data_IF_661724812902
#
_entry.id   IF_661724812902
#
_cell.length_a   1.000
_cell.length_b   1.000
_cell.length_c   1.000
_cell.angle_alpha   90.00
_cell.angle_beta   90.00
_cell.angle_gamma   90.00
#
_symmetry.space_group_name_H-M   'P 1'
#
loop_
_entity.id
_entity.type
_entity.pdbx_description
1 polymer ?
#
# COMPACT_ATOMS: atom_id res chain seq x y z
N UNK A 1 12.87 8.82 -24.18
CA UNK A 1 12.51 8.50 -22.86
C UNK A 1 11.20 9.13 -21.82
N UNK A 2 10.83 8.29 -21.18
CA UNK A 2 9.46 9.28 -20.54
C UNK A 2 10.11 9.75 -18.74
N UNK A 3 9.91 10.59 -18.80
CA UNK A 3 11.06 11.70 -17.71
C UNK A 3 9.69 10.77 -16.01
N UNK A 4 9.74 9.57 -15.17
CA UNK A 4 9.15 9.18 -14.45
C UNK A 4 8.79 10.26 -13.48
N UNK A 5 9.68 11.21 -13.31
CA UNK A 5 9.98 12.13 -12.08
C UNK A 5 8.75 13.06 -12.56
N UNK A 6 8.78 13.57 -13.68
CA UNK A 6 7.68 14.35 -14.14
C UNK A 6 6.17 14.03 -14.04
N UNK A 7 6.00 12.72 -14.72
CA UNK A 7 5.41 11.51 -14.65
C UNK A 7 4.23 11.93 -12.90
N UNK A 8 5.30 11.17 -12.01
CA UNK A 8 4.74 11.29 -10.47
C UNK A 8 4.29 12.74 -10.19
N UNK A 9 5.43 13.95 -10.56
CA UNK A 9 4.61 15.12 -10.19
C UNK A 9 2.90 15.26 -11.04
N UNK A 10 2.97 15.54 -12.36
CA UNK A 10 1.93 15.27 -12.68
C UNK A 10 0.84 14.44 -12.31
N UNK A 11 1.71 13.39 -12.08
CA UNK A 11 0.10 12.26 -11.13
C UNK A 11 -0.33 12.74 -9.86
N UNK A 12 0.58 13.46 -8.84
CA UNK A 12 0.52 14.30 -7.84
C UNK A 12 -0.16 15.10 -7.81
N UNK A 13 -0.38 16.23 -8.92
CA UNK A 13 -1.56 17.23 -9.23
C UNK A 13 -2.70 17.06 -9.25
N UNK A 14 -2.83 15.47 -10.06
CA UNK A 14 -4.38 15.03 -10.49
C UNK A 14 -4.62 14.18 -9.82
N UNK A 15 -3.92 13.60 -8.56
CA UNK A 15 -4.43 12.44 -8.00
C UNK A 15 -6.04 12.58 -6.97
N UNK A 16 -6.84 11.79 -7.19
CA UNK A 16 -7.90 11.67 -6.53
C UNK A 16 -7.79 10.51 -5.55
N UNK A 17 -8.09 10.11 -4.61
CA UNK A 17 -7.78 9.45 -3.28
C UNK A 17 -9.33 8.28 -3.63
N UNK A 18 -9.01 7.07 -3.67
CA UNK A 18 -9.83 6.29 -3.74
C UNK A 18 -11.11 6.76 -3.26
N UNK A 19 -12.11 6.41 -3.37
CA UNK A 19 -13.20 6.67 -2.71
C UNK A 19 -13.75 5.94 -1.31
N UNK A 20 -13.81 6.64 -0.66
CA UNK A 20 -13.58 5.81 0.99
C UNK A 20 -12.33 6.23 1.78
N UNK A 21 -11.87 6.02 0.96
CA UNK A 21 -10.18 6.13 1.72
C UNK A 21 -9.99 7.13 2.94
N UNK A 22 -10.50 8.18 2.99
CA UNK A 22 -10.24 9.03 4.45
C UNK A 22 -11.13 8.09 5.81
N UNK A 23 -12.75 7.62 5.39
CA UNK A 23 -13.25 6.79 5.95
C UNK A 23 -12.71 5.76 6.62
N UNK A 24 -11.93 4.91 5.72
CA UNK A 24 -10.88 4.25 6.12
C UNK A 24 -9.64 3.95 7.04
N UNK A 25 -9.26 5.43 6.43
CA UNK A 25 -8.19 5.92 6.94
C UNK A 25 -8.58 6.08 8.82
N UNK A 26 -9.53 6.71 9.02
CA UNK A 26 -10.18 7.25 10.42
C UNK A 26 -10.48 6.25 11.20
N UNK A 27 -10.92 4.74 10.79
CA UNK A 27 -11.70 3.99 11.07
C UNK A 27 -10.39 2.88 11.54
N UNK A 28 -9.19 2.56 10.65
CA UNK A 28 -8.07 2.26 11.51
C UNK A 28 -7.23 3.45 12.57
N UNK A 29 -7.38 4.22 12.60
CA UNK A 29 -6.73 4.99 13.60
C UNK A 29 -7.02 5.05 15.05
N UNK A 30 -8.52 5.08 14.49
CA UNK A 30 -9.77 4.78 16.02
C UNK A 30 -9.58 3.44 16.79
N UNK A 31 -8.98 2.63 15.87
CA UNK A 31 -8.75 1.38 16.50
C UNK A 31 -7.00 0.97 17.02
N UNK A 32 -6.00 1.93 16.23
CA UNK A 32 -4.84 1.73 16.62
C UNK A 32 -4.02 0.87 16.03
N UNK A 33 -4.83 0.64 15.22
CA UNK A 33 -3.56 -0.48 14.13
C UNK A 33 -2.44 -0.27 13.71
N UNK A 34 -1.73 -0.93 13.17
CA UNK A 34 0.00 -0.34 12.91
C UNK A 34 -0.45 -0.34 11.33
N UNK A 35 0.41 0.60 10.93
CA UNK A 35 0.31 0.84 9.50
C UNK A 35 1.37 0.97 9.01
N UNK A 36 1.70 0.52 7.52
CA UNK A 36 2.76 0.67 6.67
C UNK A 36 2.65 0.72 4.95
N UNK A 37 3.26 2.01 4.17
CA UNK A 37 3.41 1.76 2.71
C UNK A 37 4.37 0.78 2.66
N UNK A 38 4.20 0.25 1.67
CA UNK A 38 5.14 -0.77 0.69
C UNK A 38 5.17 -0.47 -0.97
N UNK A 39 6.00 -0.11 -1.19
CA UNK A 39 5.91 0.81 -2.82
C UNK A 39 7.27 0.08 -3.32
N UNK A 40 6.84 0.00 -5.08
CA UNK A 40 8.40 0.13 -5.74
C UNK A 40 8.72 1.32 -6.42
N UNK A 41 8.31 2.72 -5.88
CA UNK A 41 8.79 3.54 -6.35
C UNK A 41 9.61 4.40 -5.83
N UNK A 42 10.34 5.40 -6.04
CA UNK A 42 11.54 5.63 -5.96
C UNK A 42 11.23 6.37 -3.97
N UNK A 43 12.20 6.91 -3.57
CA UNK A 43 11.75 7.80 -2.25
C UNK A 43 10.74 9.19 -2.26
N UNK A 44 11.37 9.53 -3.14
CA UNK A 44 10.96 10.97 -3.40
C UNK A 44 9.74 11.28 -3.89
N UNK A 45 9.29 9.83 -4.93
CA UNK A 45 7.88 10.19 -5.81
C UNK A 45 6.83 9.30 -4.67
N UNK A 46 7.55 8.05 -3.43
CA UNK A 46 6.43 7.70 -2.55
C UNK A 46 6.17 8.73 -1.61
N UNK A 47 7.02 9.98 -1.16
CA UNK A 47 7.07 11.01 -0.39
C UNK A 47 5.86 11.76 -1.07
N UNK A 48 6.51 12.29 -2.33
CA UNK A 48 5.52 12.90 -2.87
C UNK A 48 3.95 12.54 -2.73
N UNK A 49 3.97 11.62 -3.41
CA UNK A 49 2.09 10.67 -3.20
C UNK A 49 1.31 10.75 -2.13
N UNK A 50 2.35 9.95 -0.94
CA UNK A 50 1.95 10.02 0.05
C UNK A 50 1.40 11.57 0.70
N UNK A 51 2.06 12.72 0.59
CA UNK A 51 1.87 13.80 0.70
C UNK A 51 0.80 14.49 0.45
N UNK A 52 0.96 14.51 -1.24
CA UNK A 52 -0.47 14.34 -1.87
C UNK A 52 -1.91 14.15 -1.60
N UNK A 53 -1.97 12.69 -1.18
CA UNK A 53 -3.05 12.19 -0.38
C UNK A 53 -3.65 13.02 1.20
N UNK A 54 -2.84 13.62 1.43
CA UNK A 54 -2.70 13.76 3.05
C UNK A 54 -2.28 12.73 3.99
N UNK A 55 -1.29 11.94 3.22
CA UNK A 55 -1.10 10.49 4.67
C UNK A 55 0.53 10.48 4.89
N UNK A 56 0.67 11.71 4.94
CA UNK A 56 2.62 12.16 5.55
C UNK A 56 2.61 11.30 7.13
N UNK A 57 1.65 11.34 8.15
CA UNK A 57 1.79 11.16 8.90
C UNK A 57 1.12 10.11 9.73
N UNK A 58 0.53 9.52 8.97
CA UNK A 58 -0.87 7.97 8.42
C UNK A 58 0.04 6.70 8.53
N UNK A 59 1.04 6.53 8.12
CA UNK A 59 1.81 5.23 7.79
C UNK A 59 3.22 5.64 8.83
N UNK A 60 3.11 4.79 9.63
CA UNK A 60 4.55 4.41 10.84
C UNK A 60 5.60 4.56 10.23
N UNK A 61 5.91 3.45 9.04
CA UNK A 61 7.01 2.93 8.14
C UNK A 61 6.43 3.10 6.71
N UNK A 62 7.56 3.40 5.66
CA UNK A 62 7.49 3.54 4.38
C UNK A 62 8.46 2.37 4.13
N UNK A 63 8.12 1.14 3.45
CA UNK A 63 9.17 0.27 2.73
C UNK A 63 9.17 0.68 1.33
N UNK A 64 10.45 1.08 0.78
CA UNK A 64 11.03 0.76 -0.70
C UNK A 64 11.32 -0.31 -1.17
N UNK A 65 10.69 -0.74 -2.04
CA UNK A 65 11.43 -2.33 -2.15
C UNK A 65 12.60 -2.57 -3.36
N UNK A 66 13.17 -1.05 -3.83
CA UNK A 66 14.43 -0.68 -4.04
C UNK A 66 15.58 -1.05 -3.27
N UNK A 67 15.29 -1.00 -1.79
CA UNK A 67 16.25 -1.67 -0.83
C UNK A 67 15.75 -3.08 -0.44
N UNK A 68 15.23 -3.77 -1.00
CA UNK A 68 15.29 -5.19 -0.89
C UNK A 68 15.56 -5.84 -2.34
N UNK A 69 16.14 -7.22 -1.93
CA UNK A 69 17.07 -7.97 -2.74
C UNK A 69 16.08 -8.78 -3.64
N UNK A 70 14.62 -8.56 -3.80
CA UNK A 70 13.48 -8.74 -4.68
C UNK A 70 12.64 -7.46 -4.47
N UNK A 71 12.01 -7.85 -5.83
CA UNK A 71 10.94 -6.10 -5.49
C UNK A 71 9.64 -6.75 -5.53
N UNK A 72 8.54 -5.95 -5.40
CA UNK A 72 7.11 -6.18 -6.10
C UNK A 72 7.55 -6.98 -7.23
N UNK A 73 6.57 -8.36 -7.83
CA UNK A 73 5.77 -8.96 -6.72
C UNK A 73 5.95 -9.66 -5.69
N UNK A 74 7.57 -10.09 -4.97
CA UNK A 74 8.03 -10.72 -4.10
C UNK A 74 8.11 -10.45 -3.03
N UNK A 75 7.29 -11.26 -2.04
CA UNK A 75 7.04 -10.73 -0.21
C UNK A 75 8.48 -9.90 0.01
N UNK A 76 9.53 -10.00 -0.20
CA UNK A 76 10.63 -9.47 0.46
C UNK A 76 10.67 -8.21 1.19
N UNK A 77 9.74 -6.94 0.18
CA UNK A 77 9.51 -5.78 0.90
C UNK A 77 8.56 -5.62 1.61
N UNK A 78 8.03 -6.57 1.89
CA UNK A 78 6.59 -6.52 2.98
C UNK A 78 7.66 -6.99 4.67
N UNK A 79 8.61 -7.85 4.62
CA UNK A 79 9.50 -8.47 5.76
C UNK A 79 9.83 -6.98 6.82
N UNK A 80 10.14 -6.26 6.24
CA UNK A 80 11.08 -5.22 7.06
C UNK A 80 9.80 -4.63 7.36
N UNK A 81 8.72 -4.24 6.80
CA UNK A 81 7.37 -3.47 7.52
C UNK A 81 6.70 -4.47 8.40
N UNK A 82 7.05 -5.80 8.34
CA UNK A 82 6.18 -6.58 9.70
C UNK A 82 7.59 -6.39 10.93
N UNK A 83 8.67 -6.34 10.29
CA UNK A 83 9.81 -6.84 11.59
C UNK A 83 9.63 -5.00 12.53
N UNK A 84 9.50 -3.90 11.51
CA UNK A 84 9.42 -2.77 12.16
C UNK A 84 8.01 -2.38 13.11
N UNK A 85 6.87 -2.83 12.43
CA UNK A 85 5.87 -3.15 13.46
C UNK A 85 6.01 -4.00 14.43
N UNK A 86 6.25 -5.18 14.22
CA UNK A 86 6.67 -5.46 15.32
C UNK A 86 5.31 -6.73 15.19
N UNK A 87 4.93 -7.24 13.86
CA UNK A 87 3.20 -7.69 13.82
C UNK A 87 3.66 -9.16 12.86
N UNK A 88 3.01 -9.86 13.36
CA UNK A 88 2.89 -11.20 12.83
C UNK A 88 2.21 -11.12 11.41
N UNK A 89 2.44 -12.10 10.59
CA UNK A 89 2.06 -11.69 9.00
C UNK A 89 0.71 -12.55 9.10
N UNK A 90 0.18 -13.48 10.36
CA UNK A 90 -1.04 -13.91 10.38
C UNK A 90 -2.32 -12.82 10.69
N UNK A 91 -1.73 -11.91 10.86
CA UNK A 91 -2.46 -10.78 12.27
C UNK A 91 -2.10 -9.40 10.90
N UNK A 92 -1.92 -9.70 9.71
CA UNK A 92 -1.24 -8.59 8.76
C UNK A 92 -2.87 -8.26 7.74
N UNK A 93 -3.31 -7.35 7.24
CA UNK A 93 -3.83 -7.23 5.97
C UNK A 93 -2.90 -6.13 4.79
N UNK A 94 -2.70 -6.47 3.99
CA UNK A 94 -2.31 -5.96 2.68
C UNK A 94 -3.49 -5.63 2.15
N UNK A 95 -3.83 -4.43 1.73
CA UNK A 95 -4.20 -3.95 0.20
C UNK A 95 -3.44 -3.53 -0.69
N UNK A 96 -3.99 -3.83 -1.81
CA UNK A 96 -3.11 -3.56 -2.98
C UNK A 96 -4.38 -3.20 -4.12
N UNK A 97 -3.91 -2.21 -4.80
CA UNK A 97 -4.63 -2.07 -6.26
C UNK A 97 -3.85 -2.74 -7.46
N UNK A 98 -5.03 -3.80 -7.98
CA UNK A 98 -4.65 -4.30 -9.35
C UNK A 98 -5.61 -3.30 -10.58
N UNK A 99 -4.19 -3.10 -11.36
CA UNK A 99 -4.31 -2.59 -12.14
C UNK A 99 -5.93 -1.76 -12.82
N UNK A 100 -5.53 -0.72 -12.76
CA UNK A 100 -7.15 0.03 -13.14
C UNK A 100 -8.58 0.16 -12.44
N UNK A 101 -8.39 0.96 -11.49
CA UNK A 101 -9.81 0.89 -10.48
C UNK A 101 -10.36 0.07 -9.56
N UNK A 102 -9.51 -1.21 -9.26
CA UNK A 102 -9.96 -1.68 -7.96
C UNK A 102 -8.63 -2.24 -6.78
N UNK A 103 -9.45 -1.91 -5.59
CA UNK A 103 -8.46 -2.28 -4.92
C UNK A 103 -8.91 -3.51 -4.15
N UNK A 104 -8.11 -4.34 -4.36
CA UNK A 104 -7.86 -5.63 -3.87
C UNK A 104 -7.33 -5.93 -2.29
N UNK A 105 -8.15 -6.41 -1.13
CA UNK A 105 -7.83 -6.94 -0.16
C UNK A 105 -6.99 -8.01 -0.01
N UNK A 106 -5.96 -8.83 0.16
CA UNK A 106 -5.41 -9.58 0.76
C UNK A 106 -4.52 -9.93 2.16
N UNK A 107 -5.23 -11.09 2.43
CA UNK A 107 -4.16 -11.36 4.04
C UNK A 107 -3.16 -12.37 2.70
N UNK A 108 -2.07 -11.67 3.31
CA UNK A 108 -0.88 -12.59 2.18
C UNK A 108 -0.12 -12.85 3.60
N UNK A 109 0.04 -14.91 3.57
CA UNK A 109 0.86 -15.22 4.56
C UNK A 109 2.32 -15.62 3.36
N UNK A 110 3.31 -14.91 4.29
CA UNK A 110 4.71 -14.09 3.24
C UNK A 110 5.22 -15.87 2.41
N UNK A 111 5.22 -16.84 3.05
CA UNK A 111 5.65 -17.63 2.83
C UNK A 111 5.02 -18.41 0.86
N UNK A 112 4.05 -17.60 0.65
CA UNK A 112 3.69 -17.92 -0.58
C UNK A 112 3.56 -16.78 -2.12
N UNK A 113 4.35 -17.73 -3.14
CA UNK A 113 4.53 -16.70 -4.49
C UNK A 113 3.00 -15.73 -4.57
N UNK A 114 3.13 -14.79 -5.48
CA UNK A 114 1.89 -13.92 -5.91
C UNK A 114 1.41 -14.85 -7.34
N UNK A 115 1.75 -15.64 -7.98
CA UNK A 115 1.05 -16.11 -8.73
C UNK A 115 -0.52 -16.76 -8.13
N UNK A 116 -0.22 -17.54 -7.16
CA UNK A 116 -1.08 -18.56 -6.53
C UNK A 116 -1.45 -17.88 -5.39
N UNK A 117 -1.49 -16.64 -4.93
CA UNK A 117 -1.97 -15.98 -3.20
C UNK A 117 -3.34 -15.35 -3.66
N UNK A 118 -4.18 -15.44 -4.38
CA UNK A 118 -5.63 -15.22 -4.62
C UNK A 118 -5.98 -14.11 -3.27
N UNK A 119 -6.23 -12.94 -4.34
CA UNK A 119 -6.87 -12.22 -2.82
C UNK A 119 -8.14 -12.64 -2.42
N UNK A 120 -7.78 -12.61 -0.92
CA UNK A 120 -9.00 -13.43 -0.27
C UNK A 120 -10.36 -12.41 -0.14
N UNK A 121 -9.88 -11.33 -0.97
CA UNK A 121 -11.35 -10.00 -0.76
C UNK A 121 -11.32 -8.81 -2.18
N UNK A 122 -12.03 -8.90 -2.94
CA UNK A 122 -11.85 -7.78 -3.91
C UNK A 122 -13.34 -6.69 -3.63
N UNK A 123 -12.67 -5.44 -3.41
CA UNK A 123 -13.52 -4.78 -3.38
C UNK A 123 -13.66 -3.51 -4.70
N UNK A 124 -14.52 -2.92 -4.52
CA UNK A 124 -14.42 -1.63 -6.15
C UNK A 124 -13.62 -0.48 -5.13
N UNK A 125 -14.06 -0.22 -4.06
CA UNK A 125 -13.43 1.12 -3.37
C UNK A 125 -13.94 1.05 -2.03
N UNK A 126 -13.21 1.68 -1.36
CA UNK A 126 -13.17 1.28 0.27
C UNK A 126 -14.58 2.30 0.53
N UNK A 127 -15.41 2.26 -0.08
CA UNK A 127 -16.99 2.66 0.23
C UNK A 127 -17.88 1.26 0.27
N UNK A 128 -17.27 0.13 -0.49
CA UNK A 128 -17.50 -1.47 -0.65
C UNK A 128 -18.09 -2.02 0.18
N UNK A 129 -19.85 -2.29 0.43
CA UNK A 129 -20.17 -2.74 1.62
C UNK A 129 -19.75 -3.70 2.05
N UNK A 130 -19.10 -4.67 1.27
CA UNK A 130 -18.19 -5.75 1.72
C UNK A 130 -17.29 -5.39 2.91
N UNK A 131 -16.68 -4.39 3.43
CA UNK A 131 -16.05 -3.75 3.66
C UNK A 131 -16.73 -3.54 5.44
#
# INVERSE_FOLDING_TARGET
>A
MINLEKTYRLASEQLEPVKGLNKLCKWIEERGLKRAAVTNAQRSNAELLISALGLSDFFEVVVLANDCERQKPFPDPYLPALQVLEVSPKHTLCLRTVSGVKAGMGLRNPEKSLADAGASFVINDFNDPKL
#
